data_IF_980132686827
#
_entry.id   IF_980132686827
#
_cell.length_a   1.000
_cell.length_b   1.000
_cell.length_c   1.000
_cell.angle_alpha   90.00
_cell.angle_beta   90.00
_cell.angle_gamma   90.00
#
_symmetry.space_group_name_H-M   'P 1'
#
loop_
_entity.id
_entity.type
_entity.pdbx_description
1 polymer ?
#
# COMPACT_ATOMS: atom_id res chain seq x y z
N UNK A 1 45.63 -21.20 0.20
CA UNK A 1 45.23 -20.10 1.31
C UNK A 1 44.79 -19.52 0.69
N UNK A 2 43.50 -19.45 1.45
CA UNK A 2 42.41 -18.15 1.79
C UNK A 2 42.32 -17.13 0.96
N UNK A 3 40.99 -16.91 0.29
CA UNK A 3 39.57 -17.46 0.80
C UNK A 3 38.80 -17.23 -0.60
N UNK A 4 37.78 -18.58 -0.71
CA UNK A 4 36.76 -18.29 -1.06
C UNK A 4 35.73 -17.59 -0.28
N UNK A 5 34.83 -16.90 -0.55
CA UNK A 5 33.58 -16.47 -0.38
C UNK A 5 32.58 -16.28 -1.34
N UNK A 6 32.04 -17.42 -1.59
CA UNK A 6 30.85 -17.05 -2.79
C UNK A 6 29.45 -17.18 -1.47
N UNK A 7 28.60 -16.41 -1.81
CA UNK A 7 27.05 -16.49 -1.68
C UNK A 7 27.06 -15.63 0.17
N UNK A 8 26.88 -14.64 0.17
CA UNK A 8 25.75 -14.43 1.03
C UNK A 8 25.74 -12.75 1.30
N UNK A 9 24.30 -11.62 0.73
CA UNK A 9 23.77 -10.80 0.20
C UNK A 9 22.96 -10.43 -0.41
N UNK A 10 21.65 -11.22 -0.94
CA UNK A 10 20.72 -11.17 -1.91
C UNK A 10 20.33 -10.17 -2.84
N UNK A 11 20.39 -11.32 -3.98
CA UNK A 11 19.81 -10.46 -5.36
C UNK A 11 18.71 -10.24 -5.14
N UNK A 12 17.81 -9.67 -4.23
CA UNK A 12 16.13 -9.69 -4.07
C UNK A 12 16.17 -8.23 -4.74
N UNK A 13 16.95 -7.38 -4.50
CA UNK A 13 17.05 -5.93 -4.75
C UNK A 13 17.11 -6.07 -6.42
N UNK A 14 18.03 -6.69 -6.88
CA UNK A 14 17.41 -6.75 -8.74
C UNK A 14 16.53 -7.70 -8.91
N UNK A 15 15.73 -8.48 -8.37
CA UNK A 15 14.58 -9.37 -8.56
C UNK A 15 13.32 -8.42 -8.47
N UNK A 16 13.52 -7.35 -7.30
CA UNK A 16 12.09 -6.50 -6.83
C UNK A 16 12.39 -5.32 -8.17
N UNK A 17 13.72 -4.90 -8.32
CA UNK A 17 13.79 -3.64 -9.35
C UNK A 17 13.44 -4.47 -10.70
N UNK A 18 13.59 -5.63 -11.30
CA UNK A 18 12.91 -6.51 -12.57
C UNK A 18 10.99 -6.53 -12.21
N UNK A 19 11.12 -7.11 -11.04
CA UNK A 19 9.41 -6.99 -10.54
C UNK A 19 8.49 -5.69 -10.77
N UNK A 20 9.12 -4.45 -10.44
CA UNK A 20 8.62 -3.22 -10.57
C UNK A 20 8.82 -3.03 -12.18
N UNK A 21 9.39 -3.01 -12.78
CA UNK A 21 9.75 -2.89 -14.45
C UNK A 21 8.93 -3.84 -15.27
N UNK A 22 8.98 -5.09 -14.67
CA UNK A 22 7.71 -5.87 -15.28
C UNK A 22 6.48 -5.17 -14.75
N UNK A 23 6.28 -5.15 -14.02
CA UNK A 23 4.81 -4.90 -13.60
C UNK A 23 4.19 -3.44 -14.52
N UNK A 24 5.62 -2.08 -14.86
CA UNK A 24 4.96 -1.09 -15.10
C UNK A 24 4.54 -1.26 -16.48
N UNK A 25 5.38 -2.02 -17.12
CA UNK A 25 5.36 -2.46 -18.74
C UNK A 25 4.18 -3.10 -18.68
N UNK A 26 3.78 -3.83 -17.72
CA UNK A 26 2.82 -5.10 -18.30
C UNK A 26 1.71 -3.80 -17.96
N UNK A 27 1.40 -2.97 -16.83
CA UNK A 27 0.00 -2.25 -16.31
C UNK A 27 -0.04 -1.10 -18.11
N UNK A 28 1.25 -0.60 -18.26
CA UNK A 28 1.50 0.15 -20.14
C UNK A 28 0.42 -0.75 -20.96
N UNK A 29 1.32 -2.07 -21.04
CA UNK A 29 0.23 -2.96 -22.04
C UNK A 29 -1.13 -3.25 -21.86
N UNK A 30 -1.41 -3.74 -20.71
CA UNK A 30 -2.95 -3.99 -20.44
C UNK A 30 -3.83 -2.77 -20.42
N UNK A 31 -3.29 -1.82 -20.15
CA UNK A 31 -4.09 -0.31 -20.56
C UNK A 31 -4.24 -0.35 -21.67
N UNK A 32 -3.36 -0.40 -23.13
CA UNK A 32 -3.21 -0.21 -24.17
C UNK A 32 -4.45 -1.97 -24.56
N UNK A 33 -4.47 -2.84 -24.61
CA UNK A 33 -5.36 -3.50 -24.45
C UNK A 33 -6.96 -3.31 -24.55
N UNK A 34 -7.08 -2.61 -23.27
CA UNK A 34 -8.09 -2.09 -22.86
C UNK A 34 -9.05 -1.55 -23.62
N UNK A 35 -8.38 -0.62 -24.43
CA UNK A 35 -8.63 0.37 -25.68
C UNK A 35 -9.35 -0.47 -26.82
N UNK A 36 -9.14 -1.93 -27.09
CA UNK A 36 -9.40 -2.88 -28.43
C UNK A 36 -10.64 -3.38 -28.34
N UNK A 37 -11.30 -3.48 -27.07
CA UNK A 37 -12.74 -3.93 -26.72
C UNK A 37 -13.51 -3.59 -27.33
N UNK A 38 -14.50 -3.75 -29.10
CA UNK A 38 -15.55 -3.06 -29.24
C UNK A 38 -16.75 -4.31 -28.81
N UNK A 39 -17.65 -3.55 -27.69
CA UNK A 39 -19.14 -4.43 -27.18
C UNK A 39 -19.95 -4.73 -28.62
N UNK A 40 -20.04 -6.30 -28.12
CA UNK A 40 -20.92 -6.72 -28.77
C UNK A 40 -22.00 -7.16 -27.81
N UNK A 41 -23.22 -7.00 -27.94
CA UNK A 41 -24.61 -7.12 -27.52
C UNK A 41 -25.38 -8.66 -27.95
N UNK A 42 -26.10 -9.46 -26.97
CA UNK A 42 -26.76 -10.30 -27.23
C UNK A 42 -28.12 -10.32 -26.24
N UNK A 43 -28.94 -10.22 -26.64
CA UNK A 43 -30.34 -10.40 -25.77
C UNK A 43 -31.06 -12.18 -26.67
N UNK A 44 -31.44 -12.67 -25.58
CA UNK A 44 -32.05 -14.11 -26.59
C UNK A 44 -32.69 -15.08 -25.26
N UNK A 45 -33.95 -14.82 -25.07
CA UNK A 45 -35.08 -16.53 -24.78
C UNK A 45 -33.94 -17.16 -23.80
N UNK A 46 -35.26 -17.92 -23.01
CA UNK A 46 -35.54 -18.71 -22.26
C UNK A 46 -35.82 -20.48 -23.15
N UNK A 47 -36.13 -21.52 -22.29
CA UNK A 47 -35.72 -22.36 -20.66
C UNK A 47 -35.08 -23.78 -20.91
N UNK A 48 -35.25 -24.31 -20.11
CA UNK A 48 -35.71 -26.09 -19.86
C UNK A 48 -33.67 -26.20 -19.35
N UNK A 49 -34.19 -27.71 -18.75
CA UNK A 49 -34.44 -28.78 -18.02
C UNK A 49 -33.70 -29.47 -17.97
N UNK A 50 -33.11 -29.71 -16.19
CA UNK A 50 -33.21 -30.78 -15.07
C UNK A 50 -31.80 -31.86 -15.71
N UNK A 51 -31.20 -32.47 -14.66
CA UNK A 51 -31.48 -33.08 -13.73
C UNK A 51 -30.33 -33.26 -12.77
N UNK A 52 -30.48 -33.63 -11.49
CA UNK A 52 -29.09 -34.37 -10.58
C UNK A 52 -28.38 -34.95 -10.80
N UNK A 53 -27.01 -34.63 -9.73
CA UNK A 53 -25.85 -35.76 -9.35
C UNK A 53 -25.65 -35.05 -8.07
N UNK A 54 -26.14 -35.37 -6.80
CA UNK A 54 -25.32 -35.39 -5.59
C UNK A 54 -24.62 -36.58 -5.23
N UNK A 55 -23.46 -36.30 -4.81
CA UNK A 55 -22.35 -37.09 -4.20
C UNK A 55 -22.62 -37.16 -2.47
N UNK A 56 -22.88 -38.31 -2.05
CA UNK A 56 -23.00 -38.20 -0.51
C UNK A 56 -22.18 -37.73 0.56
N UNK A 57 -22.37 -36.88 1.58
CA UNK A 57 -21.49 -36.60 2.47
C UNK A 57 -20.98 -37.45 4.02
N UNK A 58 -19.90 -37.86 3.74
CA UNK A 58 -19.62 -38.59 5.04
C UNK A 58 -19.44 -37.97 6.33
N UNK A 59 -19.39 -38.45 7.43
CA UNK A 59 -19.68 -37.63 8.36
C UNK A 59 -18.08 -37.76 9.29
N UNK A 60 -17.29 -36.84 9.03
CA UNK A 60 -15.91 -36.61 9.09
C UNK A 60 -16.15 -36.14 10.42
N UNK A 61 -15.92 -36.92 12.27
CA UNK A 61 -15.67 -37.01 13.40
C UNK A 61 -13.73 -36.94 13.39
N UNK A 62 -13.23 -35.36 13.26
CA UNK A 62 -12.28 -34.61 13.78
C UNK A 62 -11.98 -33.30 13.68
N UNK A 63 -12.51 -32.73 15.35
CA UNK A 63 -12.65 -31.53 15.69
C UNK A 63 -11.90 -30.63 15.43
N UNK A 64 -12.77 -29.33 15.36
CA UNK A 64 -11.76 -27.88 15.30
C UNK A 64 -10.60 -27.77 14.50
N UNK A 65 -11.08 -27.59 13.21
CA UNK A 65 -10.53 -26.03 12.43
C UNK A 65 -10.88 -25.33 12.77
N UNK A 66 -10.16 -24.52 13.80
CA UNK A 66 -10.58 -22.83 13.67
C UNK A 66 -10.03 -22.37 12.94
N UNK A 67 -10.79 -21.48 12.14
CA UNK A 67 -10.40 -20.33 11.35
C UNK A 67 -9.10 -19.77 11.40
N UNK A 68 -8.04 -19.48 10.97
CA UNK A 68 -7.32 -18.46 11.26
C UNK A 68 -7.89 -17.58 11.24
N UNK A 69 -8.29 -17.02 12.79
CA UNK A 69 -7.79 -15.82 13.54
C UNK A 69 -7.40 -14.71 13.11
N UNK A 70 -8.09 -13.82 11.90
CA UNK A 70 -7.63 -12.80 11.84
C UNK A 70 -6.80 -12.13 12.69
N UNK A 71 -5.38 -11.91 12.70
CA UNK A 71 -4.53 -11.56 13.63
C UNK A 71 -5.04 -10.43 13.91
N UNK A 72 -5.43 -10.16 15.03
CA UNK A 72 -6.16 -8.91 15.68
C UNK A 72 -5.05 -7.84 15.56
N UNK A 73 -5.20 -6.39 15.27
CA UNK A 73 -4.34 -5.55 15.43
C UNK A 73 -3.69 -5.53 16.93
N UNK A 74 -2.05 -5.39 16.68
CA UNK A 74 -1.89 -5.60 18.21
C UNK A 74 -1.42 -4.09 19.13
N UNK A 75 -2.50 -3.78 19.19
CA UNK A 75 -2.79 -1.68 19.78
C UNK A 75 -1.79 -2.16 21.13
N UNK A 76 -0.16 -2.09 21.03
CA UNK A 76 0.25 -1.48 22.34
C UNK A 76 0.33 0.38 22.28
N UNK A 77 -0.73 0.69 22.61
CA UNK A 77 -0.65 1.91 22.56
C UNK A 77 -0.22 2.62 23.77
N UNK A 78 0.47 4.29 23.85
CA UNK A 78 0.77 4.56 24.90
C UNK A 78 -0.47 5.30 25.35
N UNK A 79 -0.89 5.56 26.52
CA UNK A 79 -1.79 6.29 27.66
C UNK A 79 -1.82 7.67 26.63
N UNK A 80 -1.37 8.31 26.23
CA UNK A 80 -1.38 9.87 25.53
C UNK A 80 -1.88 9.67 24.03
N UNK A 81 -2.35 8.51 23.36
CA UNK A 81 -2.08 8.34 21.95
C UNK A 81 -4.07 8.12 22.02
N UNK A 82 -4.07 9.29 20.62
CA UNK A 82 -5.37 9.09 20.72
C UNK A 82 -5.89 8.92 19.34
N UNK A 83 -6.26 7.20 18.98
CA UNK A 83 -6.49 6.74 17.77
C UNK A 83 -7.55 7.91 16.12
N UNK A 84 -8.49 8.37 16.96
CA UNK A 84 -9.24 9.44 15.79
C UNK A 84 -8.34 10.77 15.50
N UNK A 85 -7.83 11.38 16.58
CA UNK A 85 -7.20 12.65 16.43
C UNK A 85 -5.69 11.80 15.34
N UNK A 86 -4.90 10.68 15.86
CA UNK A 86 -4.19 10.20 14.44
C UNK A 86 -4.34 10.10 13.33
N UNK A 87 -5.79 9.70 12.99
CA UNK A 87 -5.95 9.12 11.70
C UNK A 87 -6.21 10.34 11.16
N UNK A 88 -6.69 11.29 11.42
CA UNK A 88 -7.31 12.36 11.32
C UNK A 88 -6.23 13.50 10.56
N UNK A 89 -4.96 13.40 11.68
CA UNK A 89 -3.56 13.34 11.35
C UNK A 89 -2.67 13.37 10.10
N UNK A 90 -3.08 11.75 10.32
CA UNK A 90 -2.57 10.96 9.27
C UNK A 90 -2.87 11.19 7.94
N UNK A 91 -4.30 11.27 7.61
CA UNK A 91 -5.09 12.01 6.35
C UNK A 91 -4.12 13.35 5.93
N UNK A 92 -4.41 13.71 6.82
CA UNK A 92 -3.73 15.20 6.34
C UNK A 92 -2.49 15.22 6.24
N UNK A 93 -1.16 14.68 6.72
CA UNK A 93 -0.15 14.07 6.39
C UNK A 93 0.28 13.48 4.84
N UNK A 94 -0.90 12.79 4.88
CA UNK A 94 -1.11 11.88 3.23
C UNK A 94 -1.18 12.59 2.41
N UNK A 95 -2.83 14.06 2.11
CA UNK A 95 -2.48 14.75 1.41
C UNK A 95 -1.23 15.63 1.39
N UNK A 96 -1.15 16.32 2.28
CA UNK A 96 0.62 17.09 1.92
C UNK A 96 1.82 16.41 1.62
N UNK A 97 1.91 15.60 1.94
CA UNK A 97 3.40 14.56 1.10
C UNK A 97 2.57 14.12 -0.32
N UNK A 98 1.59 14.28 -0.82
CA UNK A 98 1.08 14.19 -2.60
C UNK A 98 1.44 15.35 -2.97
N UNK A 99 0.83 16.35 -2.01
CA UNK A 99 0.95 17.79 -2.80
C UNK A 99 2.52 18.45 -3.16
N UNK A 100 3.27 17.79 -1.84
CA UNK A 100 4.95 17.98 -2.19
C UNK A 100 5.29 17.42 -3.18
N UNK A 101 5.21 15.94 -2.73
CA UNK A 101 5.11 14.87 -3.97
C UNK A 101 5.47 15.35 -5.65
N UNK A 102 4.32 16.07 -5.73
CA UNK A 102 3.50 16.13 -7.15
C UNK A 102 4.63 18.01 -7.56
N UNK A 103 4.60 18.55 -6.65
CA UNK A 103 5.26 19.59 -6.75
C UNK A 103 6.59 19.69 -6.45
N UNK A 104 7.16 18.59 -5.98
CA UNK A 104 8.61 18.42 -6.53
C UNK A 104 9.37 19.30 -5.40
N UNK A 105 8.70 19.39 -4.33
CA UNK A 105 9.67 20.11 -3.30
C UNK A 105 9.73 19.00 -2.17
N UNK A 106 11.04 18.68 -2.02
CA UNK A 106 11.90 17.75 -1.88
C UNK A 106 11.95 17.92 -0.28
N UNK A 107 12.46 19.58 -0.34
CA UNK A 107 12.64 20.25 1.16
C UNK A 107 11.33 20.21 2.25
N UNK A 108 10.59 19.95 1.35
CA UNK A 108 9.36 19.93 2.45
C UNK A 108 9.52 18.58 2.69
N UNK A 109 9.11 18.02 1.64
CA UNK A 109 9.09 16.00 2.08
C UNK A 109 9.77 15.97 3.65
N UNK A 110 10.96 16.47 3.87
CA UNK A 110 12.24 16.02 4.30
C UNK A 110 11.29 16.41 6.06
N UNK A 111 10.38 17.23 6.36
CA UNK A 111 9.54 17.71 7.66
C UNK A 111 8.37 16.35 7.60
N UNK A 112 8.35 15.32 6.99
CA UNK A 112 7.30 14.44 6.59
C UNK A 112 7.63 13.54 7.06
N UNK A 113 9.07 12.96 6.60
CA UNK A 113 9.62 11.31 6.53
C UNK A 113 10.95 11.52 7.01
N UNK A 114 11.29 9.88 7.48
CA UNK A 114 13.23 9.89 8.00
C UNK A 114 13.65 10.02 6.94
N UNK A 115 14.78 10.39 7.59
CA UNK A 115 16.34 11.15 6.64
C UNK A 115 16.12 9.93 5.63
N UNK A 116 15.99 8.54 6.15
CA UNK A 116 16.26 7.31 4.97
C UNK A 116 15.41 6.93 3.97
N UNK A 117 14.05 7.44 4.57
CA UNK A 117 13.14 7.68 3.47
C UNK A 117 13.42 8.86 2.65
N UNK A 118 13.77 9.75 3.11
CA UNK A 118 13.83 10.81 1.97
C UNK A 118 14.75 10.42 1.14
N UNK A 119 15.73 9.83 1.65
CA UNK A 119 16.67 9.59 0.14
C UNK A 119 15.93 8.34 -0.73
N UNK A 120 15.35 7.90 -0.06
CA UNK A 120 14.47 6.59 -1.14
C UNK A 120 13.95 7.72 -1.73
N UNK A 121 13.02 7.96 -1.45
CA UNK A 121 11.94 9.14 -2.45
C UNK A 121 13.01 10.39 -3.52
N UNK A 122 14.01 10.56 -2.80
CA UNK A 122 14.66 11.29 -3.71
C UNK A 122 15.63 10.70 -5.33
N UNK A 123 15.55 9.31 -4.58
CA UNK A 123 15.70 8.39 -6.09
C UNK A 123 15.01 8.05 -6.65
N UNK A 124 13.23 8.05 -6.53
CA UNK A 124 12.52 7.98 -7.18
C UNK A 124 11.92 8.48 -7.81
N UNK A 125 12.04 9.97 -7.24
CA UNK A 125 12.09 11.09 -8.03
C UNK A 125 12.91 11.80 -9.06
N UNK A 126 14.27 11.24 -9.18
CA UNK A 126 15.56 11.48 -9.68
C UNK A 126 15.17 10.67 -11.31
N UNK A 127 14.67 9.22 -10.90
CA UNK A 127 14.34 8.40 -11.86
C UNK A 127 12.80 9.02 -12.97
N UNK A 128 11.36 9.41 -12.15
CA UNK A 128 10.66 10.06 -12.95
C UNK A 128 10.95 11.71 -13.65
N UNK A 129 11.99 11.97 -13.28
CA UNK A 129 12.23 13.43 -13.58
C UNK A 129 12.13 14.72 -13.85
N UNK A 130 11.77 15.66 -14.28
CA UNK A 130 11.44 17.09 -13.97
C UNK A 130 10.24 17.39 -14.09
N UNK A 131 9.64 16.22 -14.58
CA UNK A 131 8.01 16.33 -15.04
C UNK A 131 7.18 17.06 -13.58
N UNK A 132 6.26 17.51 -13.88
CA UNK A 132 5.22 17.62 -12.68
C UNK A 132 4.03 16.34 -12.34
N UNK A 133 3.64 15.88 -11.35
CA UNK A 133 3.03 14.73 -11.58
C UNK A 133 1.55 15.99 -10.99
N UNK A 134 0.04 14.95 -10.92
CA UNK A 134 -0.87 15.42 -10.26
C UNK A 134 -1.67 14.09 -9.88
N UNK A 135 -1.97 14.29 -9.13
CA UNK A 135 -2.47 12.96 -8.51
C UNK A 135 -3.96 13.56 -7.71
N UNK A 136 -5.31 13.20 -7.77
CA UNK A 136 -6.31 13.55 -7.62
C UNK A 136 -6.56 11.81 -6.50
N UNK A 137 -6.60 12.44 -5.23
CA UNK A 137 -7.58 10.88 -4.59
C UNK A 137 -8.75 10.83 -3.97
N UNK A 138 -9.63 10.22 -4.52
CA UNK A 138 -10.93 10.03 -4.42
C UNK A 138 -11.30 9.09 -3.35
N UNK A 139 -12.27 8.67 -2.39
CA UNK A 139 -12.49 8.14 -1.07
C UNK A 139 -11.44 7.44 -0.31
N UNK A 140 -10.79 7.91 -0.19
CA UNK A 140 -9.54 8.31 1.16
C UNK A 140 -10.03 7.97 1.88
N UNK A 141 -9.66 6.50 2.63
CA UNK A 141 -10.24 5.84 3.97
C UNK A 141 -8.63 5.82 4.55
N UNK A 142 -8.79 5.36 6.11
CA UNK A 142 -7.81 5.10 6.70
C UNK A 142 -8.14 4.84 7.47
N UNK A 143 -6.94 3.47 8.19
CA UNK A 143 -7.29 2.53 9.08
C UNK A 143 -5.78 2.54 9.80
N UNK A 144 -6.06 2.23 11.31
CA UNK A 144 -5.01 1.78 12.13
C UNK A 144 -4.97 0.04 12.03
N UNK A 145 -3.66 -0.39 12.03
CA UNK A 145 -2.93 -1.70 11.59
C UNK A 145 -2.98 -2.17 12.95
N UNK A 146 -1.76 -1.07 13.99
CA UNK A 146 -1.46 -1.72 14.93
C UNK A 146 -0.40 0.01 15.85
N UNK A 147 -0.28 0.12 16.28
CA UNK A 147 0.67 1.05 17.36
C UNK A 147 1.50 -0.04 18.37
N UNK A 148 2.78 0.28 18.64
CA UNK A 148 3.78 -0.70 19.22
C UNK A 148 4.38 0.68 19.88
N UNK A 149 4.52 1.09 21.37
CA UNK A 149 5.14 1.56 21.98
C UNK A 149 6.53 1.14 22.83
N UNK A 150 7.82 1.38 22.05
CA UNK A 150 9.12 1.03 22.16
C UNK A 150 9.65 2.28 23.31
N UNK A 151 11.12 1.60 24.25
CA UNK A 151 11.73 1.92 24.77
C UNK A 151 12.29 3.69 24.37
N UNK A 152 12.48 3.51 22.80
CA UNK A 152 13.28 4.15 21.96
C UNK A 152 12.47 5.10 20.70
N UNK A 153 10.99 4.55 20.41
CA UNK A 153 9.96 4.96 19.76
C UNK A 153 8.76 4.24 20.18
N UNK A 154 7.56 5.31 19.30
CA UNK A 154 6.83 4.58 19.18
C UNK A 154 6.26 4.43 17.60
N UNK A 155 5.32 3.43 17.36
CA UNK A 155 5.45 2.81 15.71
C UNK A 155 4.11 2.78 15.63
N UNK A 156 3.43 2.97 14.44
CA UNK A 156 2.26 2.86 14.22
C UNK A 156 2.33 2.65 12.84
N UNK A 157 1.49 1.53 12.55
CA UNK A 157 1.38 1.18 11.21
C UNK A 157 -0.08 1.46 10.76
N UNK A 158 -0.34 2.13 9.45
CA UNK A 158 -1.43 2.71 8.94
C UNK A 158 -1.98 1.85 7.91
N UNK A 159 -3.23 1.91 7.18
CA UNK A 159 -3.33 1.35 5.63
C UNK A 159 -4.17 2.40 5.30
N UNK A 160 -4.01 2.92 4.20
CA UNK A 160 -4.42 4.17 3.14
C UNK A 160 -4.70 3.36 1.76
N UNK A 161 -6.68 3.50 1.73
CA UNK A 161 -7.03 2.85 0.62
C UNK A 161 -7.87 3.93 -0.10
N UNK A 162 -8.12 3.67 -1.40
CA UNK A 162 -8.69 5.08 -2.13
C UNK A 162 -8.80 4.71 -3.76
N UNK A 163 -8.83 6.04 -3.91
CA UNK A 163 -8.88 5.62 -6.27
C UNK A 163 -8.06 6.81 -6.00
N UNK A 164 -6.86 6.19 -7.09
CA UNK A 164 -5.97 7.62 -7.44
C UNK A 164 -6.22 7.75 -8.97
N UNK A 165 -6.48 9.06 -9.24
CA UNK A 165 -6.03 9.77 -10.71
C UNK A 165 -5.07 10.65 -11.19
N UNK A 166 -5.21 10.54 -12.28
CA UNK A 166 -3.97 11.06 -13.33
C UNK A 166 -4.87 12.60 -13.37
N UNK A 167 -5.71 12.56 -13.47
CA UNK A 167 -6.54 13.92 -13.89
C UNK A 167 -8.05 14.02 -13.56
N UNK A 168 -8.31 14.93 -12.83
CA UNK A 168 -10.11 15.10 -12.43
C UNK A 168 -10.99 14.29 -13.77
N UNK A 169 -10.91 14.18 -14.86
CA UNK A 169 -11.73 13.68 -15.34
C UNK A 169 -11.54 11.86 -15.36
N UNK A 170 -10.48 11.27 -15.01
CA UNK A 170 -10.12 10.06 -15.04
C UNK A 170 -10.91 9.13 -14.03
N UNK A 171 -11.32 7.90 -14.54
CA UNK A 171 -11.85 7.10 -13.36
C UNK A 171 -10.92 6.93 -12.56
N UNK A 172 -9.53 6.52 -12.35
CA UNK A 172 -8.71 6.58 -11.59
C UNK A 172 -8.23 4.77 -11.02
N UNK A 173 -7.22 4.38 -10.37
CA UNK A 173 -6.90 3.16 -10.33
C UNK A 173 -7.70 3.00 -8.61
N UNK A 174 -7.88 1.90 -8.03
CA UNK A 174 -7.83 1.44 -7.15
C UNK A 174 -6.59 1.80 -6.41
N UNK A 175 -6.60 1.76 -5.05
CA UNK A 175 -5.18 1.69 -4.33
C UNK A 175 -4.74 1.14 -3.14
N UNK A 176 -4.62 0.42 -2.21
CA UNK A 176 -4.19 0.13 -0.78
C UNK A 176 -2.05 0.38 -0.71
N UNK A 177 -2.45 1.27 0.94
CA UNK A 177 -0.65 1.07 0.78
C UNK A 177 -1.16 1.18 2.46
N UNK A 178 -0.11 0.63 2.59
CA UNK A 178 0.67 0.61 4.41
C UNK A 178 1.70 1.55 4.61
N UNK A 179 1.81 2.38 5.87
CA UNK A 179 3.15 3.41 5.76
C UNK A 179 2.98 2.81 7.15
N UNK A 180 4.38 2.52 7.63
CA UNK A 180 5.03 2.68 8.84
C UNK A 180 5.53 4.31 9.45
N UNK A 181 4.87 4.80 10.57
CA UNK A 181 4.97 6.11 11.04
C UNK A 181 6.03 5.61 12.24
N UNK A 182 7.03 6.23 12.43
CA UNK A 182 7.57 6.30 14.22
C UNK A 182 7.79 8.13 14.65
N UNK A 183 7.35 7.82 15.83
CA UNK A 183 7.66 9.35 16.89
C UNK A 183 8.74 9.17 17.60
N UNK A 184 9.68 10.27 18.09
CA UNK A 184 11.05 10.07 18.83
C UNK A 184 10.07 10.45 20.37
N UNK A 185 10.30 9.76 21.33
CA UNK A 185 10.04 9.85 23.15
C UNK A 185 10.48 11.40 22.87
N UNK A 186 9.42 11.73 23.72
CA UNK A 186 9.29 13.05 24.32
C UNK A 186 8.15 14.06 23.89
N UNK A 187 7.36 15.36 24.27
CA UNK A 187 6.76 15.96 24.02
C UNK A 187 6.87 17.13 23.06
N UNK A 188 5.97 16.84 21.95
CA UNK A 188 5.50 17.53 20.50
C UNK A 188 6.44 16.97 19.81
N UNK A 189 7.37 15.76 19.32
CA UNK A 189 7.56 15.22 18.56
C UNK A 189 6.78 14.75 17.26
N UNK A 190 7.26 15.15 16.38
CA UNK A 190 6.26 14.76 14.98
C UNK A 190 6.53 13.14 15.14
N UNK A 191 5.00 13.02 14.42
CA UNK A 191 5.14 11.58 13.81
C UNK A 191 5.34 11.53 12.28
N UNK A 192 7.05 10.93 11.48
CA UNK A 192 7.44 10.71 10.70
C UNK A 192 7.13 9.54 9.72
N UNK A 193 7.07 9.58 8.54
CA UNK A 193 6.99 8.50 7.59
C UNK A 193 8.03 7.87 7.65
N UNK A 194 8.06 6.55 8.02
CA UNK A 194 9.87 5.88 7.84
C UNK A 194 9.67 4.77 6.64
N UNK A 195 8.61 4.50 6.55
CA UNK A 195 8.19 3.06 5.32
C UNK A 195 7.06 3.13 4.90
N UNK A 196 6.44 3.05 3.39
CA UNK A 196 5.62 3.08 2.36
C UNK A 196 5.85 1.84 1.97
N UNK A 197 4.65 0.72 1.54
CA UNK A 197 4.05 -0.01 0.91
C UNK A 197 2.84 -0.27 0.21
N UNK A 198 3.10 -1.18 -0.66
CA UNK A 198 1.52 -1.11 -1.57
C UNK A 198 1.47 -2.44 -0.97
N UNK A 199 0.05 -2.65 -1.05
CA UNK A 199 -0.96 -3.99 -0.96
C UNK A 199 -1.55 -3.80 -2.25
N UNK A 200 -0.89 -4.78 -2.67
CA UNK A 200 -1.29 -5.04 -4.10
C UNK A 200 -2.36 -5.75 -4.65
#
# INVERSE_FOLDING_TARGET
MFMGDGFQGMQIFDILIMALIAFLVFRFIAARRRKQQPQMAAAGHAPFQREAHQPAAQPSIFGGSAAPAAARPVINAPAWFNEQSFLAAARNHFQSLQQHWDANEMDKIAEFVTPQMLQFLKQERADLGDAFQSTYIDDLNVQLEGVDDRADKTIATLTFSGVSKTSRFDQGEPFSESWNMERAPGENQPWLVAGIRQNG
#
